data_IF_523569559632
#
_entry.id   IF_523569559632
#
_cell.length_a   1.000
_cell.length_b   1.000
_cell.length_c   1.000
_cell.angle_alpha   90.00
_cell.angle_beta   90.00
_cell.angle_gamma   90.00
#
_symmetry.space_group_name_H-M   'P 1'
#
loop_
_entity.id
_entity.type
_entity.pdbx_description
1 polymer ?
#
# COMPACT_ATOMS: atom_id res chain seq x y z
N UNK A 1 -22.49 -29.84 15.84
CA UNK A 1 -23.28 -28.58 14.94
C UNK A 1 -23.26 -27.20 15.93
N UNK A 2 -23.33 -26.84 17.01
CA UNK A 2 -22.88 -25.29 17.57
C UNK A 2 -21.08 -25.29 17.73
N UNK A 3 -20.53 -25.78 17.15
CA UNK A 3 -19.12 -25.66 17.45
C UNK A 3 -18.46 -25.02 16.27
N UNK A 4 -18.95 -25.17 14.89
CA UNK A 4 -18.84 -25.13 13.48
C UNK A 4 -19.70 -23.85 13.09
N UNK A 5 -21.00 -23.43 13.90
CA UNK A 5 -21.35 -22.26 13.44
C UNK A 5 -19.95 -20.90 14.14
N UNK A 6 -20.26 -21.25 15.46
CA UNK A 6 -18.97 -20.01 16.21
C UNK A 6 -17.59 -19.81 15.43
N UNK A 7 -17.41 -20.70 14.65
CA UNK A 7 -16.29 -21.06 13.94
C UNK A 7 -16.47 -20.23 12.36
N UNK A 8 -17.46 -20.26 11.65
CA UNK A 8 -17.57 -19.75 10.87
C UNK A 8 -18.10 -17.91 11.07
N UNK A 9 -18.71 -17.97 12.21
CA UNK A 9 -19.33 -16.02 12.81
C UNK A 9 -17.65 -15.48 12.99
N UNK A 10 -16.68 -16.14 13.47
CA UNK A 10 -15.32 -15.21 13.80
C UNK A 10 -14.67 -15.16 12.07
N UNK A 11 -14.84 -16.21 11.16
CA UNK A 11 -14.15 -16.10 9.94
C UNK A 11 -15.00 -14.93 9.17
N UNK A 12 -16.52 -14.48 9.19
CA UNK A 12 -16.87 -13.70 8.56
C UNK A 12 -16.63 -12.31 9.71
N UNK A 13 -16.26 -12.23 10.74
CA UNK A 13 -16.09 -11.09 11.78
C UNK A 13 -14.47 -10.53 11.25
N UNK A 14 -13.67 -11.60 10.97
CA UNK A 14 -12.24 -11.30 10.59
C UNK A 14 -12.15 -10.74 8.95
N UNK A 15 -13.13 -11.40 8.30
CA UNK A 15 -13.39 -10.78 6.71
C UNK A 15 -13.60 -9.62 7.01
N UNK A 16 -14.65 -9.41 7.69
CA UNK A 16 -15.24 -8.09 7.30
C UNK A 16 -14.05 -7.14 8.37
N UNK A 17 -13.50 -7.36 9.25
CA UNK A 17 -12.74 -6.52 9.72
C UNK A 17 -11.44 -5.77 8.82
N UNK A 18 -11.42 -7.03 8.10
CA UNK A 18 -10.39 -7.16 7.08
C UNK A 18 -10.77 -6.41 5.84
N UNK A 19 -11.76 -6.28 5.46
CA UNK A 19 -11.99 -5.94 4.08
C UNK A 19 -12.65 -4.21 4.56
N UNK A 20 -13.15 -3.92 5.90
CA UNK A 20 -13.23 -2.74 6.36
C UNK A 20 -11.80 -1.78 6.53
N UNK A 21 -11.07 -2.40 7.00
CA UNK A 21 -9.78 -2.19 6.99
C UNK A 21 -8.80 -1.49 5.67
N UNK A 22 -9.23 -2.53 4.86
CA UNK A 22 -8.47 -2.05 3.44
C UNK A 22 -9.26 -0.96 2.69
N UNK A 23 -10.59 -0.86 2.36
CA UNK A 23 -10.86 0.37 2.31
C UNK A 23 -10.74 1.67 2.99
N UNK A 24 -10.62 1.48 4.24
CA UNK A 24 -10.08 2.70 4.81
C UNK A 24 -8.85 3.28 4.37
N UNK A 25 -7.91 2.14 4.26
CA UNK A 25 -6.19 2.21 4.46
C UNK A 25 -6.46 3.07 2.65
N UNK A 26 -6.75 1.91 1.33
CA UNK A 26 -7.06 2.52 0.16
C UNK A 26 -7.45 3.85 0.40
N UNK A 27 -8.49 4.14 0.58
CA UNK A 27 -9.15 5.78 0.54
C UNK A 27 -8.06 6.71 1.15
N UNK A 28 -7.35 5.96 1.98
CA UNK A 28 -6.27 7.21 2.64
C UNK A 28 -5.08 7.52 1.71
N UNK A 29 -4.88 6.64 1.25
CA UNK A 29 -3.66 6.71 -0.03
C UNK A 29 -4.04 7.26 -0.91
N UNK A 30 -4.98 6.90 -1.89
CA UNK A 30 -5.54 7.71 -2.68
C UNK A 30 -6.07 9.22 -2.68
N UNK A 31 -6.39 9.40 -1.53
CA UNK A 31 -6.98 10.54 -1.20
C UNK A 31 -5.29 11.61 -0.54
N UNK A 32 -4.33 10.98 0.14
CA UNK A 32 -3.24 11.53 -0.25
C UNK A 32 -2.58 11.74 -1.38
N UNK A 33 -2.90 10.59 -2.02
CA UNK A 33 -2.14 11.07 -3.75
C UNK A 33 -3.02 12.17 -4.69
N UNK A 34 -3.83 12.50 -4.46
CA UNK A 34 -5.00 13.58 -4.79
C UNK A 34 -4.11 14.22 -4.30
N UNK A 35 -4.57 14.58 -3.47
CA UNK A 35 -3.81 16.07 -2.01
C UNK A 35 -2.02 16.32 -2.92
N UNK A 36 -1.35 15.31 -3.34
CA UNK A 36 -0.20 15.29 -3.34
C UNK A 36 0.23 15.93 -4.98
N UNK A 37 -1.11 15.55 -5.63
CA UNK A 37 -1.26 15.86 -7.52
C UNK A 37 -1.78 17.45 -7.62
N UNK A 38 -2.63 17.51 -6.05
CA UNK A 38 -3.10 19.17 -6.52
C UNK A 38 -2.22 20.43 -6.06
N UNK A 39 -1.25 20.02 -4.79
CA UNK A 39 -0.35 20.64 -4.50
C UNK A 39 0.91 20.76 -5.47
N UNK A 40 1.38 19.27 -6.27
CA UNK A 40 2.17 19.69 -7.34
C UNK A 40 1.82 20.88 -8.13
N UNK A 41 0.30 20.46 -8.73
CA UNK A 41 -0.29 21.51 -9.43
C UNK A 41 -0.33 23.05 -8.90
N UNK A 42 -0.37 23.47 -7.71
CA UNK A 42 -0.35 24.67 -7.43
C UNK A 42 0.78 25.25 -7.26
N UNK A 43 1.95 24.32 -6.95
CA UNK A 43 3.20 25.17 -7.34
C UNK A 43 3.59 25.20 -8.40
N UNK A 44 3.11 25.19 -9.42
CA UNK A 44 3.41 25.17 -10.74
C UNK A 44 2.61 26.69 -11.54
N UNK A 45 1.55 26.51 -11.02
CA UNK A 45 0.58 27.84 -10.89
C UNK A 45 1.10 29.16 -10.13
N UNK A 46 1.83 28.75 -8.91
CA UNK A 46 2.22 29.41 -7.75
C UNK A 46 3.53 30.34 -8.34
N UNK A 47 4.38 29.28 -9.13
CA UNK A 47 5.79 29.36 -9.74
C UNK A 47 5.21 30.39 -11.48
N UNK A 48 4.59 30.23 -12.25
CA UNK A 48 4.37 30.47 -13.16
C UNK A 48 3.94 32.17 -13.00
N UNK A 49 2.70 32.36 -11.75
CA UNK A 49 2.45 33.60 -11.24
C UNK A 49 3.40 34.67 -10.72
N UNK A 50 4.69 33.96 -10.22
CA UNK A 50 5.52 34.78 -9.95
C UNK A 50 6.41 35.17 -11.00
N UNK A 51 6.73 34.46 -11.95
CA UNK A 51 7.43 34.79 -13.29
C UNK A 51 6.52 36.18 -13.81
N UNK A 52 5.21 35.79 -13.70
CA UNK A 52 4.46 37.26 -14.20
C UNK A 52 4.40 38.63 -13.38
N UNK A 53 4.09 38.28 -12.48
CA UNK A 53 4.42 39.54 -11.46
C UNK A 53 5.63 40.06 -10.76
N UNK A 54 6.39 38.90 -11.00
CA UNK A 54 7.49 39.76 -10.35
C UNK A 54 8.09 40.85 -11.40
N UNK A 55 8.66 41.85 -10.43
CA UNK A 55 10.01 42.86 -10.77
C UNK A 55 11.20 42.74 -11.43
N UNK A 56 11.72 41.31 -11.43
CA UNK A 56 12.73 41.20 -11.66
C UNK A 56 12.43 40.01 -12.35
N UNK A 57 11.93 39.59 -13.41
CA UNK A 57 11.38 38.43 -14.17
C UNK A 57 12.84 37.82 -14.93
N UNK A 58 13.65 39.04 -15.84
CA UNK A 58 14.98 38.27 -15.90
C UNK A 58 15.78 37.55 -15.60
N UNK A 59 16.13 37.58 -14.33
CA UNK A 59 17.11 37.09 -13.35
C UNK A 59 16.31 36.21 -12.82
N UNK A 60 15.44 35.87 -11.95
CA UNK A 60 14.30 34.82 -11.12
C UNK A 60 13.70 33.54 -11.99
N UNK A 61 13.10 34.14 -13.65
CA UNK A 61 12.62 33.75 -14.84
C UNK A 61 13.46 31.78 -14.43
N UNK A 62 14.53 31.65 -14.50
CA UNK A 62 14.88 30.37 -15.04
C UNK A 62 15.07 29.70 -13.56
N UNK A 63 15.07 30.40 -12.47
CA UNK A 63 14.75 29.34 -10.96
C UNK A 63 13.11 29.03 -10.41
N UNK A 64 12.04 30.28 -11.02
CA UNK A 64 11.01 29.70 -11.07
C UNK A 64 10.79 28.08 -11.73
N UNK A 65 11.03 28.14 -13.26
CA UNK A 65 10.92 26.96 -13.86
C UNK A 65 11.56 25.79 -13.35
N UNK A 66 12.66 26.04 -12.89
CA UNK A 66 14.16 24.93 -12.47
C UNK A 66 12.58 24.67 -11.12
N UNK A 67 12.42 25.24 -10.54
CA UNK A 67 11.32 24.67 -9.17
C UNK A 67 10.24 23.95 -9.58
N UNK A 68 9.48 24.99 -10.54
CA UNK A 68 8.19 23.55 -11.41
C UNK A 68 8.45 22.03 -11.84
N UNK A 69 9.88 22.09 -12.41
CA UNK A 69 9.65 21.02 -13.32
C UNK A 69 10.85 20.19 -12.36
N UNK A 70 11.67 20.60 -11.10
CA UNK A 70 11.97 19.33 -10.45
C UNK A 70 10.51 19.13 -9.23
N UNK A 71 10.08 19.93 -9.45
CA UNK A 71 8.44 19.67 -8.03
C UNK A 71 7.85 18.56 -8.67
N UNK A 72 7.47 18.61 -10.47
CA UNK A 72 7.08 17.38 -11.33
C UNK A 72 7.72 16.30 -11.16
N UNK A 73 9.64 16.37 -11.06
CA UNK A 73 10.19 15.20 -11.28
C UNK A 73 9.89 14.34 -9.69
N UNK A 74 10.17 15.35 -8.32
CA UNK A 74 9.79 14.33 -7.36
C UNK A 74 8.19 13.88 -7.23
N UNK A 75 7.19 14.51 -8.00
CA UNK A 75 5.81 13.56 -7.56
C UNK A 75 5.98 12.46 -8.34
N UNK A 76 6.38 12.25 -9.59
CA UNK A 76 6.75 11.81 -10.58
C UNK A 76 7.22 10.27 -9.88
N UNK A 77 8.47 10.72 -9.11
CA UNK A 77 9.43 9.79 -8.25
C UNK A 77 8.44 9.27 -7.26
N UNK A 78 7.87 9.86 -6.31
CA UNK A 78 7.27 9.66 -5.10
C UNK A 78 5.68 8.64 -6.08
N UNK A 79 5.37 8.98 -6.54
CA UNK A 79 4.16 8.12 -7.52
C UNK A 79 4.87 6.68 -7.57
N UNK A 80 6.13 6.45 -8.69
CA UNK A 80 6.67 5.27 -9.06
C UNK A 80 6.99 4.33 -7.82
N UNK A 81 7.32 5.18 -6.76
CA UNK A 81 7.96 4.55 -5.43
C UNK A 81 6.62 4.02 -5.07
N UNK A 82 5.66 4.90 -4.67
CA UNK A 82 4.19 4.11 -4.02
C UNK A 82 3.44 2.59 -5.29
N UNK A 83 3.64 3.29 -6.27
CA UNK A 83 3.50 2.06 -6.82
C UNK A 83 4.19 0.38 -6.39
N UNK A 84 5.63 0.81 -6.65
CA UNK A 84 6.53 -0.24 -6.48
C UNK A 84 6.23 -0.51 -5.13
N UNK A 85 5.76 -0.10 -3.94
CA UNK A 85 5.58 -0.44 -2.12
C UNK A 85 4.21 -1.23 -2.32
N UNK A 86 3.19 -0.82 -3.47
CA UNK A 86 1.64 -1.67 -3.21
C UNK A 86 2.05 -2.95 -3.90
N UNK A 87 3.13 -2.82 -5.18
CA UNK A 87 3.42 -4.41 -5.70
C UNK A 87 3.98 -5.00 -4.64
N UNK A 88 5.01 -4.65 -4.23
CA UNK A 88 5.64 -5.77 -3.06
C UNK A 88 5.05 -6.03 -2.17
N UNK A 89 4.03 -5.24 -1.83
CA UNK A 89 3.08 -5.93 -0.39
C UNK A 89 2.47 -6.28 -0.73
N UNK A 90 1.68 -7.13 -2.10
CA UNK A 90 1.26 -7.54 -2.76
C UNK A 90 1.68 -9.20 -3.02
N UNK A 91 2.44 -9.07 -3.76
CA UNK A 91 3.92 -9.88 -3.99
C UNK A 91 3.96 -10.94 -2.09
N UNK A 92 4.02 -10.02 -1.61
CA UNK A 92 4.58 -10.61 0.26
C UNK A 92 2.77 -11.37 0.50
N UNK A 93 1.91 -10.80 0.45
CA UNK A 93 0.81 -11.07 0.30
C UNK A 93 0.43 -12.61 -0.39
N UNK A 94 0.69 -12.62 -1.64
CA UNK A 94 0.75 -14.09 -2.27
C UNK A 94 1.01 -14.79 -1.86
N UNK A 95 2.49 -14.82 -1.76
CA UNK A 95 3.66 -15.67 -0.81
C UNK A 95 2.89 -16.44 0.63
N UNK A 96 2.69 -15.77 1.46
CA UNK A 96 2.35 -15.91 2.63
C UNK A 96 0.90 -16.60 1.93
N UNK A 97 0.01 -16.06 1.39
CA UNK A 97 -1.16 -16.91 0.87
C UNK A 97 -0.45 -18.49 0.39
N UNK A 98 0.23 -18.75 -0.41
CA UNK A 98 0.83 -19.94 -1.12
C UNK A 98 1.34 -21.26 -0.10
N UNK A 99 2.12 -20.54 0.54
CA UNK A 99 3.00 -20.97 2.12
C UNK A 99 1.64 -21.35 3.10
N UNK A 100 0.70 -20.95 2.94
CA UNK A 100 -0.54 -21.43 4.11
C UNK A 100 -1.28 -22.49 3.40
N UNK A 101 -1.62 -22.16 1.66
CA UNK A 101 -2.29 -23.39 1.30
C UNK A 101 -1.22 -25.02 0.96
N UNK A 102 -0.09 -24.61 0.93
CA UNK A 102 0.81 -26.03 0.32
C UNK A 102 0.70 -26.64 2.15
N UNK A 103 0.85 -25.60 3.55
CA UNK A 103 0.87 -26.10 4.46
C UNK A 103 -0.08 -27.05 4.80
N UNK A 104 -1.41 -26.20 4.27
CA UNK A 104 -2.66 -26.84 4.77
C UNK A 104 -2.72 -28.54 3.89
N UNK A 105 -2.16 -28.65 2.64
CA UNK A 105 -2.62 -29.56 1.54
C UNK A 105 -1.68 -31.06 2.39
N UNK A 106 -0.10 -30.45 3.14
CA UNK A 106 0.30 -31.15 3.33
C UNK A 106 0.08 -31.57 4.65
N UNK A 107 -0.59 -31.27 5.22
CA UNK A 107 -1.46 -31.39 6.46
C UNK A 107 -2.63 -32.35 6.34
N UNK A 108 -3.01 -32.26 5.27
CA UNK A 108 -4.37 -32.85 4.89
C UNK A 108 -3.76 -34.45 4.33
N UNK A 109 -2.46 -34.68 4.02
CA UNK A 109 -2.11 -35.94 2.97
C UNK A 109 -1.42 -36.56 4.16
N UNK A 110 -1.07 -36.27 5.24
CA UNK A 110 -0.40 -36.95 6.52
C UNK A 110 -1.56 -37.40 7.18
N UNK A 111 -1.62 -38.44 7.52
CA UNK A 111 -2.43 -39.10 8.85
C UNK A 111 -2.06 -39.06 10.46
N UNK A 112 -1.01 -38.69 10.88
CA UNK A 112 -0.47 -38.04 11.93
C UNK A 112 0.94 -36.94 11.71
N UNK A 113 0.43 -36.03 12.60
CA UNK A 113 1.65 -34.94 12.73
C UNK A 113 2.60 -35.02 13.52
N UNK A 114 3.82 -34.83 13.15
CA UNK A 114 5.20 -35.05 14.18
C UNK A 114 4.95 -33.84 14.91
N UNK A 115 6.06 -33.67 15.59
CA UNK A 115 6.32 -32.05 15.93
C UNK A 115 6.56 -31.41 15.31
N UNK A 116 7.92 -31.29 14.58
CA UNK A 116 8.19 -30.41 13.21
C UNK A 116 6.75 -29.89 12.65
N UNK A 117 5.59 -30.59 12.60
CA UNK A 117 4.66 -30.12 12.04
C UNK A 117 3.62 -29.56 12.80
N UNK A 118 4.18 -29.15 14.23
CA UNK A 118 2.83 -28.61 15.42
C UNK A 118 4.05 -27.46 15.27
N UNK A 119 5.54 -27.22 15.34
CA UNK A 119 6.20 -26.35 15.09
C UNK A 119 6.52 -25.18 14.09
N UNK A 120 6.20 -25.59 13.13
CA UNK A 120 5.79 -24.81 11.53
C UNK A 120 4.52 -24.08 11.92
N UNK A 121 3.26 -25.23 12.17
CA UNK A 121 2.33 -24.20 12.70
C UNK A 121 2.01 -23.29 13.83
N UNK A 122 2.95 -23.28 14.73
CA UNK A 122 3.26 -22.04 15.78
C UNK A 122 3.54 -21.16 15.11
N UNK A 123 4.97 -21.15 14.59
CA UNK A 123 5.98 -20.46 14.09
C UNK A 123 4.94 -19.04 13.05
N UNK A 124 4.14 -19.95 12.16
CA UNK A 124 3.03 -19.51 10.88
C UNK A 124 1.66 -18.68 11.78
N UNK A 125 1.41 -19.33 13.30
CA UNK A 125 0.74 -18.10 13.85
C UNK A 125 0.97 -17.36 14.97
N UNK A 126 2.51 -17.04 14.67
CA UNK A 126 3.20 -16.10 15.42
C UNK A 126 3.36 -14.92 14.76
N UNK A 127 4.21 -15.39 13.57
CA UNK A 127 3.96 -14.13 12.61
C UNK A 127 3.04 -13.41 12.25
#
# INVERSE_FOLDING_TARGET
>A
MKHTNKLAQKIDKVKQSAYKKLISSSAIIVSLSILAILISSLIIVLNLYSIRYNEFPKQTMALFVALAVISVVITLIFAIQTFLAITNYKNKLDENVSKNKELIQNLKQKTDLNQEDIDLISDILND
#
